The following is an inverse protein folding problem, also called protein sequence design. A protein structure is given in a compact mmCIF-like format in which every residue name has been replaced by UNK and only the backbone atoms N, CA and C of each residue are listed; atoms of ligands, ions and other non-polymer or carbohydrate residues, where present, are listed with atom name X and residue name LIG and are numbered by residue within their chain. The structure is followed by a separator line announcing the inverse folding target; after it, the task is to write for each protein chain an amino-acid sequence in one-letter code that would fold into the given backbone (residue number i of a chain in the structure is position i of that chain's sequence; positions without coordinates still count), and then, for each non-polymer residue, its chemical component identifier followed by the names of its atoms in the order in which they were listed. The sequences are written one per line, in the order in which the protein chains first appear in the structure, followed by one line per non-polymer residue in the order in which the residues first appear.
data_IF_504304842400
#
_entry.id   IF_504304842400
#
_cell.length_a   1.000
_cell.length_b   1.000
_cell.length_c   1.000
_cell.angle_alpha   90.00
_cell.angle_beta   90.00
_cell.angle_gamma   90.00
#
_symmetry.space_group_name_H-M   'P 1'
#
loop_
_entity.id
_entity.type
_entity.pdbx_description
1 polymer ?
#
# COMPACT_ATOMS: atom_id res chain seq x y z
N UNK A 1 -15.82 18.16 9.74
CA UNK A 1 -16.23 17.13 9.63
C UNK A 1 -17.49 17.06 8.64
N UNK A 2 -17.31 15.79 7.52
CA UNK A 2 -18.38 15.32 6.99
C UNK A 2 -19.82 14.92 7.59
N UNK A 3 -20.84 15.12 7.50
CA UNK A 3 -21.71 14.35 8.02
C UNK A 3 -23.22 13.93 6.82
N UNK A 4 -23.46 12.86 7.16
CA UNK A 4 -24.93 12.77 6.36
C UNK A 4 -26.24 12.63 7.07
N UNK A 5 -27.15 13.04 7.03
CA UNK A 5 -28.22 13.33 7.68
C UNK A 5 -29.32 12.67 6.53
N UNK A 6 -30.09 12.23 7.37
CA UNK A 6 -31.72 11.84 6.68
C UNK A 6 -32.13 12.42 7.98
N UNK A 7 -33.07 13.58 6.80
CA UNK A 7 -33.89 14.47 7.01
C UNK A 7 -35.58 14.31 6.73
N UNK A 8 -36.18 14.60 7.47
CA UNK A 8 -37.51 14.50 6.78
C UNK A 8 -38.16 16.57 6.63
N UNK A 9 -38.85 16.54 6.19
CA UNK A 9 -39.17 17.77 5.40
C UNK A 9 -40.97 17.23 5.09
N UNK A 10 -41.59 18.43 5.70
CA UNK A 10 -42.64 18.27 5.64
C UNK A 10 -43.83 18.35 4.09
N UNK A 11 -42.70 18.80 3.25
CA UNK A 11 -43.15 18.87 1.96
C UNK A 11 -42.90 17.64 0.59
N UNK A 12 -41.55 17.21 0.79
CA UNK A 12 -40.82 16.44 0.43
C UNK A 12 -40.25 15.15 1.07
N UNK A 13 -40.79 14.51 2.07
CA UNK A 13 -40.97 13.34 3.16
C UNK A 13 -39.09 13.27 3.35
N UNK A 14 -38.85 11.73 3.32
CA UNK A 14 -37.08 11.59 4.12
C UNK A 14 -35.86 12.08 2.69
N UNK A 15 -35.36 12.96 3.31
CA UNK A 15 -34.66 13.04 2.26
C UNK A 15 -32.74 12.72 3.13
N UNK A 16 -31.74 12.61 2.00
CA UNK A 16 -30.55 12.73 2.19
C UNK A 16 -29.37 14.20 1.78
N UNK A 17 -29.48 14.83 3.12
CA UNK A 17 -28.35 16.03 3.20
C UNK A 17 -27.21 15.44 3.71
N UNK A 18 -25.61 15.98 2.67
CA UNK A 18 -24.29 16.59 3.32
C UNK A 18 -24.20 17.55 3.84
N UNK A 19 -23.86 17.23 5.02
CA UNK A 19 -23.33 19.10 5.63
C UNK A 19 -22.03 18.95 6.46
N UNK A 20 -21.19 20.07 6.13
CA UNK A 20 -19.94 20.43 7.21
C UNK A 20 -19.73 20.76 8.15
N UNK A 21 -19.99 20.07 9.21
CA UNK A 21 -20.24 20.57 10.40
C UNK A 21 -18.82 20.25 11.53
N UNK A 22 -18.22 21.19 12.59
CA UNK A 22 -17.13 20.81 13.32
C UNK A 22 -17.76 19.41 14.25
N UNK A 23 -18.73 19.69 14.51
CA UNK A 23 -18.93 18.25 15.18
C UNK A 23 -20.81 18.07 15.12
N UNK A 24 -21.21 16.66 15.91
CA UNK A 24 -22.76 16.70 15.54
C UNK A 24 -23.55 17.42 16.11
N UNK A 25 -23.36 18.40 17.11
CA UNK A 25 -24.91 19.60 17.29
C UNK A 25 -24.95 20.27 16.33
N UNK A 26 -23.85 20.58 15.91
CA UNK A 26 -23.72 21.97 14.96
C UNK A 26 -23.82 21.59 13.47
N UNK A 27 -24.25 20.09 13.19
CA UNK A 27 -24.49 19.35 12.00
C UNK A 27 -25.92 19.64 12.58
N UNK A 28 -26.52 19.14 13.50
CA UNK A 28 -27.65 19.17 13.93
C UNK A 28 -28.88 20.86 13.65
N UNK A 29 -27.83 21.83 14.64
CA UNK A 29 -28.98 23.11 14.53
C UNK A 29 -28.43 23.60 12.84
N UNK A 30 -27.16 23.47 11.93
CA UNK A 30 -27.21 23.89 10.78
C UNK A 30 -28.24 23.52 10.00
N UNK A 31 -29.00 21.99 9.88
CA UNK A 31 -30.19 21.39 9.42
C UNK A 31 -31.75 21.86 9.96
N UNK A 32 -31.84 22.20 11.37
CA UNK A 32 -32.80 22.49 12.00
C UNK A 32 -32.89 24.01 11.65
N UNK A 33 -32.04 24.57 11.73
CA UNK A 33 -32.29 26.02 10.84
C UNK A 33 -32.31 25.94 9.21
N UNK A 34 -32.35 25.13 8.73
CA UNK A 34 -32.96 25.05 7.26
C UNK A 34 -34.51 24.28 7.35
N UNK A 35 -34.94 24.31 8.61
CA UNK A 35 -36.27 23.62 8.68
C UNK A 35 -36.43 22.11 8.37
N UNK A 36 -35.58 21.52 8.38
CA UNK A 36 -35.69 19.88 8.42
C UNK A 36 -35.61 19.79 9.94
N UNK A 37 -36.48 18.56 9.55
CA UNK A 37 -36.27 17.14 11.30
C UNK A 37 -35.13 16.05 10.67
N UNK A 38 -34.24 16.37 11.81
CA UNK A 38 -33.45 15.06 11.64
C UNK A 38 -33.59 13.85 12.27
N UNK A 39 -33.78 12.85 11.59
CA UNK A 39 -33.81 11.99 11.86
C UNK A 39 -32.58 10.80 12.35
N UNK A 40 -32.06 10.93 11.55
CA UNK A 40 -30.55 10.38 11.86
C UNK A 40 -29.48 10.64 11.65
N UNK A 41 -28.27 10.56 12.64
CA UNK A 41 -27.12 11.59 12.17
C UNK A 41 -26.30 10.68 12.27
N UNK A 42 -25.23 10.34 10.94
CA UNK A 42 -24.19 9.85 10.74
C UNK A 42 -23.00 10.31 10.63
N UNK A 43 -22.04 10.65 11.14
CA UNK A 43 -20.64 11.18 11.09
C UNK A 43 -19.99 10.11 10.29
N UNK A 44 -20.25 10.57 8.74
CA UNK A 44 -19.06 10.37 8.09
C UNK A 44 -17.92 9.92 8.60
N UNK A 45 -17.55 9.29 9.46
CA UNK A 45 -16.34 8.54 9.95
C UNK A 45 -15.26 8.93 9.05
N UNK A 46 -14.32 10.12 9.64
CA UNK A 46 -13.10 10.03 8.96
C UNK A 46 -12.84 8.39 7.95
N UNK A 47 -12.45 8.50 7.32
CA UNK A 47 -11.70 7.85 6.41
C UNK A 47 -10.07 7.29 7.05
N UNK A 48 -9.88 7.76 8.35
CA UNK A 48 -8.78 7.40 8.92
C UNK A 48 -8.71 6.16 9.12
N UNK A 49 -7.59 5.98 8.85
CA UNK A 49 -7.04 4.47 8.71
C UNK A 49 -7.56 3.23 8.03
N UNK A 50 -7.41 3.37 6.56
CA UNK A 50 -7.23 2.68 5.59
C UNK A 50 -5.61 2.18 5.40
N UNK A 51 -5.82 1.25 6.23
CA UNK A 51 -4.05 0.69 5.81
C UNK A 51 -4.59 -0.07 4.75
N UNK A 52 -3.88 0.42 3.52
CA UNK A 52 -3.44 -0.49 2.77
C UNK A 52 -4.89 0.52 1.54
N UNK A 53 -4.41 1.69 1.03
CA UNK A 53 -5.19 2.28 -0.08
C UNK A 53 -4.67 1.45 -1.39
N UNK A 54 -5.61 0.72 -2.09
CA UNK A 54 -5.46 0.43 -3.43
C UNK A 54 -4.40 1.15 -4.32
N UNK A 55 -3.15 0.49 -4.18
CA UNK A 55 -1.97 1.42 -4.88
C UNK A 55 -2.52 2.18 -6.72
N UNK A 56 -2.91 2.75 -6.79
CA UNK A 56 -3.57 3.26 -8.24
C UNK A 56 -2.16 3.12 -9.06
N UNK A 57 -2.72 2.14 -9.92
CA UNK A 57 -1.28 1.80 -11.23
C UNK A 57 -1.05 3.22 -12.23
N UNK A 58 -0.21 3.54 -11.55
CA UNK A 58 0.45 4.73 -12.83
C UNK A 58 0.62 4.29 -13.92
N UNK A 59 1.44 3.19 -13.86
CA UNK A 59 1.81 2.57 -15.43
C UNK A 59 0.98 2.52 -16.24
N UNK A 60 0.19 1.23 -15.58
CA UNK A 60 -1.11 1.36 -16.14
C UNK A 60 -1.81 2.62 -16.67
N UNK A 61 -2.39 3.49 -16.19
CA UNK A 61 -2.78 4.41 -16.31
C UNK A 61 -2.31 5.14 -17.55
N UNK A 62 -0.90 5.25 -17.08
CA UNK A 62 -0.24 6.05 -18.49
C UNK A 62 -0.05 5.57 -19.74
N UNK A 63 -0.26 3.90 -19.61
CA UNK A 63 -0.26 3.27 -21.03
C UNK A 63 -1.73 3.60 -21.70
N UNK A 64 -2.82 3.33 -21.11
CA UNK A 64 -4.00 3.68 -21.40
C UNK A 64 -4.53 5.04 -22.03
N UNK A 65 -3.74 5.87 -21.10
CA UNK A 65 -3.57 7.64 -21.50
C UNK A 65 -2.77 7.95 -22.84
N UNK A 66 -1.50 6.96 -22.80
CA UNK A 66 -1.26 7.04 -23.87
C UNK A 66 -1.21 6.52 -25.62
N UNK A 67 -2.36 5.27 -24.84
CA UNK A 67 -3.13 4.71 -26.61
C UNK A 67 -4.31 5.50 -26.57
N UNK A 68 -4.90 6.26 -25.79
CA UNK A 68 -5.81 7.01 -26.48
C UNK A 68 -5.37 8.38 -26.98
N UNK A 69 -4.50 9.35 -26.43
CA UNK A 69 -3.75 10.78 -27.21
C UNK A 69 -3.12 9.71 -28.51
N UNK A 70 -2.65 8.55 -28.77
CA UNK A 70 -1.84 7.93 -29.77
C UNK A 70 -3.36 7.87 -30.98
N UNK A 71 -4.27 7.74 -30.44
CA UNK A 71 -5.23 7.35 -31.45
C UNK A 71 -6.09 8.67 -31.65
N UNK A 72 -5.66 9.70 -31.14
CA UNK A 72 -5.89 10.92 -31.63
C UNK A 72 -7.10 11.48 -30.71
N UNK A 73 -7.53 11.52 -29.69
CA UNK A 73 -8.46 12.02 -28.72
C UNK A 73 -7.88 12.95 -27.91
N UNK A 74 -8.69 13.83 -27.42
CA UNK A 74 -8.06 15.46 -26.42
C UNK A 74 -7.64 14.48 -25.40
N UNK A 75 -7.22 15.41 -24.31
CA UNK A 75 -6.85 14.99 -23.02
C UNK A 75 -8.19 14.59 -22.39
N UNK A 76 -9.06 15.46 -22.40
CA UNK A 76 -10.33 15.30 -21.61
C UNK A 76 -10.90 14.57 -21.78
N UNK A 77 -10.87 14.36 -22.98
CA UNK A 77 -12.08 13.21 -23.84
C UNK A 77 -11.34 11.52 -23.08
N UNK A 78 -10.09 11.54 -23.64
CA UNK A 78 -9.41 10.72 -22.75
C UNK A 78 -9.37 10.43 -21.17
N UNK A 79 -9.42 11.25 -20.70
CA UNK A 79 -9.74 11.52 -19.32
C UNK A 79 -11.06 11.08 -18.97
N UNK A 80 -11.76 11.53 -19.43
CA UNK A 80 -13.48 10.51 -19.32
C UNK A 80 -13.37 9.47 -19.64
N UNK A 81 -12.92 8.73 -20.44
CA UNK A 81 -12.68 7.28 -21.16
C UNK A 81 -12.15 6.38 -19.78
N UNK A 82 -11.23 7.41 -19.32
CA UNK A 82 -10.49 6.09 -18.21
C UNK A 82 -11.13 6.46 -16.60
N UNK A 83 -11.93 7.38 -16.40
CA UNK A 83 -12.33 7.35 -16.02
C UNK A 83 -14.30 6.55 -15.34
N UNK A 84 -14.66 6.82 -17.28
CA UNK A 84 -15.69 5.41 -16.77
C UNK A 84 -15.19 4.31 -16.81
N UNK A 85 -14.28 3.87 -17.38
CA UNK A 85 -13.64 2.49 -17.41
C UNK A 85 -13.48 1.73 -16.00
N UNK A 86 -12.88 2.70 -15.03
CA UNK A 86 -12.44 2.68 -13.40
C UNK A 86 -13.13 1.62 -12.90
N UNK A 87 -12.87 0.64 -12.57
CA UNK A 87 -13.41 -0.58 -11.66
C UNK A 87 -13.63 -0.24 -10.31
N UNK A 88 -12.34 0.36 -9.95
CA UNK A 88 -12.13 0.37 -8.42
C UNK A 88 -12.85 1.50 -8.34
N UNK A 89 -13.58 2.15 -6.88
CA UNK A 89 -14.28 2.83 -6.69
C UNK A 89 -13.11 4.74 -6.71
N UNK A 90 -12.01 3.81 -5.69
CA UNK A 90 -11.19 5.16 -5.32
C UNK A 90 -10.49 5.61 -6.38
N UNK A 91 -9.96 4.54 -8.24
CA UNK A 91 -9.70 5.30 -8.69
C UNK A 91 -10.85 6.37 -9.72
N UNK A 92 -11.87 5.83 -9.40
CA UNK A 92 -13.54 6.56 -10.35
C UNK A 92 -13.42 7.62 -9.90
N UNK A 93 -13.27 8.00 -8.42
CA UNK A 93 -13.09 9.54 -7.25
C UNK A 93 -12.18 9.73 -7.55
N UNK A 94 -10.87 9.70 -8.12
CA UNK A 94 -9.78 10.30 -8.26
C UNK A 94 -9.69 10.87 -9.60
N UNK A 95 -10.12 10.65 -10.61
CA UNK A 95 -9.90 10.41 -12.33
C UNK A 95 -11.34 11.15 -12.13
N UNK A 96 -12.24 10.92 -11.76
CA UNK A 96 -13.29 12.01 -11.68
C UNK A 96 -12.78 13.39 -11.24
N UNK A 97 -12.10 13.51 -10.25
CA UNK A 97 -11.61 14.94 -9.95
C UNK A 97 -10.82 15.35 -10.53
N UNK A 98 -9.84 14.63 -11.28
CA UNK A 98 -8.53 15.15 -11.99
C UNK A 98 -9.59 15.73 -13.20
N UNK A 99 -10.62 15.24 -13.90
CA UNK A 99 -11.09 15.50 -14.65
C UNK A 99 -12.26 16.60 -14.55
N UNK A 100 -13.07 16.93 -13.62
CA UNK A 100 -13.47 18.07 -13.26
C UNK A 100 -12.10 18.98 -12.99
N UNK A 101 -11.45 18.83 -12.76
CA UNK A 101 -10.27 20.35 -12.60
C UNK A 101 -9.33 20.60 -14.14
N UNK A 102 -9.55 19.43 -15.15
CA UNK A 102 -9.60 20.21 -16.47
C UNK A 102 -10.51 20.26 -16.98
N UNK A 103 -12.07 20.58 -17.17
CA UNK A 103 -13.00 21.17 -17.44
C UNK A 103 -13.07 22.46 -16.47
N UNK A 104 -12.63 22.79 -15.37
CA UNK A 104 -12.35 24.07 -14.72
C UNK A 104 -11.17 24.95 -16.10
N UNK A 105 -10.60 23.78 -16.80
CA UNK A 105 -9.43 24.93 -16.96
C UNK A 105 -8.04 24.65 -16.74
N UNK A 106 -8.04 23.73 -15.41
CA UNK A 106 -6.70 23.83 -15.33
C UNK A 106 -5.59 22.95 -16.07
N UNK A 107 -4.49 23.04 -16.22
CA UNK A 107 -2.93 22.13 -16.90
C UNK A 107 -3.36 20.59 -16.22
N UNK A 108 -3.09 19.92 -17.26
CA UNK A 108 -3.40 18.40 -16.25
C UNK A 108 -2.05 18.75 -15.20
N UNK A 109 -1.05 19.04 -15.52
CA UNK A 109 0.04 18.53 -14.42
C UNK A 109 -0.21 19.14 -13.24
N UNK A 110 -1.26 20.26 -13.21
CA UNK A 110 -2.05 20.32 -12.03
C UNK A 110 -3.54 19.87 -11.37
N UNK A 111 -3.84 19.17 -12.53
CA UNK A 111 -5.05 18.43 -11.60
C UNK A 111 -4.24 17.25 -11.52
N UNK A 112 -3.58 16.82 -11.85
CA UNK A 112 -2.28 15.39 -11.32
C UNK A 112 -1.83 15.26 -10.13
N UNK A 113 -0.80 16.71 -9.92
CA UNK A 113 -0.44 17.40 -8.73
C UNK A 113 -1.83 17.39 -7.43
N UNK A 114 -2.79 17.48 -7.44
CA UNK A 114 -3.75 17.54 -6.84
C UNK A 114 -4.06 16.05 -5.93
N UNK A 115 -3.56 14.97 -6.61
CA UNK A 115 -3.40 13.57 -5.96
C UNK A 115 -2.31 13.33 -5.70
N UNK A 116 -1.42 13.73 -5.18
CA UNK A 116 0.10 13.19 -4.85
C UNK A 116 0.33 12.10 -4.21
N UNK A 117 -0.40 11.42 -3.46
CA UNK A 117 -0.67 9.83 -3.10
C UNK A 117 -0.88 9.02 -4.45
N UNK A 118 -0.96 9.33 -5.27
CA UNK A 118 -1.29 8.43 -6.56
C UNK A 118 -0.17 8.84 -7.42
N UNK A 119 -0.01 10.30 -7.88
CA UNK A 119 0.84 10.32 -8.92
C UNK A 119 2.16 10.93 -8.27
N UNK A 120 3.36 10.21 -8.80
CA UNK A 120 4.96 10.23 -8.04
C UNK A 120 5.04 11.50 -8.97
N UNK A 121 5.57 12.35 -8.44
CA UNK A 121 5.94 13.84 -8.74
C UNK A 121 6.91 13.92 -10.14
N UNK A 122 8.06 12.88 -10.26
CA UNK A 122 8.01 12.72 -11.32
C UNK A 122 7.54 12.44 -12.81
N UNK A 123 6.02 12.05 -12.43
CA UNK A 123 5.17 11.79 -13.30
C UNK A 123 5.01 12.65 -13.72
N UNK A 124 4.07 13.74 -12.70
CA UNK A 124 3.81 15.24 -12.42
C UNK A 124 4.80 15.75 -13.29
N UNK A 125 5.94 15.81 -12.80
CA UNK A 125 6.91 16.57 -14.27
C UNK A 125 7.08 16.68 -14.87
N UNK A 126 7.49 15.36 -15.46
CA UNK A 126 6.89 14.11 -17.40
C UNK A 126 6.06 14.88 -17.94
N UNK A 127 4.48 14.83 -17.05
CA UNK A 127 3.56 15.53 -17.91
C UNK A 127 3.75 17.26 -17.29
N UNK A 128 3.83 18.04 -16.79
CA UNK A 128 4.28 19.68 -16.98
C UNK A 128 5.49 19.91 -18.42
N UNK A 129 6.25 19.32 -18.20
CA UNK A 129 7.59 19.47 -19.46
C UNK A 129 6.74 19.09 -20.33
N UNK A 130 5.90 18.06 -21.11
CA UNK A 130 5.11 17.75 -22.10
C UNK A 130 3.83 18.62 -22.36
N UNK A 131 3.38 19.58 -21.54
CA UNK A 131 2.50 20.64 -21.76
C UNK A 131 3.12 21.68 -22.53
N UNK A 132 4.58 22.32 -21.83
CA UNK A 132 4.84 23.13 -22.67
C UNK A 132 5.30 22.94 -24.07
N UNK A 133 5.65 21.47 -24.53
CA UNK A 133 6.34 21.33 -25.91
C UNK A 133 5.53 20.52 -26.75
N UNK A 134 3.46 20.70 -26.14
CA UNK A 134 2.97 20.07 -26.61
C UNK A 134 2.89 18.66 -27.08
N UNK A 135 4.10 18.13 -26.64
CA UNK A 135 4.19 16.49 -26.56
C UNK A 135 3.77 15.77 -25.76
N UNK A 136 2.33 15.24 -25.73
CA UNK A 136 2.47 14.29 -24.10
C UNK A 136 2.25 12.85 -24.38
N UNK A 137 2.52 12.52 -25.40
CA UNK A 137 2.37 10.90 -26.32
C UNK A 137 3.88 10.78 -26.06
N UNK A 138 4.84 11.56 -26.25
CA UNK A 138 6.47 11.15 -26.32
C UNK A 138 6.50 11.21 -24.71
N UNK A 139 6.02 11.98 -24.24
CA UNK A 139 6.40 12.00 -22.28
C UNK A 139 5.89 11.13 -21.80
N UNK A 140 4.75 10.53 -22.13
CA UNK A 140 4.46 9.42 -21.98
C UNK A 140 5.11 8.25 -22.02
N UNK A 141 5.58 7.81 -23.35
CA UNK A 141 6.23 6.80 -23.94
C UNK A 141 7.87 6.61 -23.13
N UNK A 142 8.43 7.76 -22.52
CA UNK A 142 9.65 8.34 -22.26
C UNK A 142 9.23 7.72 -20.29
N UNK A 143 8.52 8.12 -20.02
CA UNK A 143 7.98 7.47 -18.91
C UNK A 143 7.65 5.97 -18.49
N UNK A 144 6.95 5.48 -19.77
CA UNK A 144 6.58 4.03 -19.92
C UNK A 144 8.00 3.18 -19.69
N UNK A 145 8.82 3.81 -20.50
CA UNK A 145 10.56 3.17 -21.14
C UNK A 145 11.05 3.05 -19.67
N UNK A 146 10.89 4.10 -18.65
CA UNK A 146 12.01 4.47 -17.49
C UNK A 146 10.93 3.75 -16.73
N UNK A 147 9.48 3.21 -16.48
CA UNK A 147 9.00 2.89 -15.44
C UNK A 147 9.01 1.11 -15.58
N UNK A 148 9.19 1.11 -17.20
CA UNK A 148 9.73 -0.97 -17.20
C UNK A 148 11.02 -1.02 -17.19
N UNK A 149 11.94 0.01 -17.30
CA UNK A 149 13.49 -0.48 -16.82
C UNK A 149 13.36 -0.85 -15.30
N UNK A 150 12.46 -0.01 -14.98
CA UNK A 150 12.61 0.14 -12.82
C UNK A 150 12.17 -1.21 -12.79
N UNK A 151 11.05 -1.72 -13.01
CA UNK A 151 10.57 -2.66 -12.62
C UNK A 151 11.27 -4.36 -13.17
N UNK A 152 11.98 -4.00 -14.04
CA UNK A 152 13.27 -5.64 -14.60
C UNK A 152 14.09 -5.42 -13.73
N UNK A 153 15.03 -4.28 -13.26
CA UNK A 153 15.74 -4.34 -12.27
C UNK A 153 14.90 -4.85 -11.02
N UNK A 154 14.14 -4.23 -10.29
CA UNK A 154 13.22 -4.98 -9.30
C UNK A 154 13.48 -6.37 -9.63
N UNK A 155 12.75 -7.05 -10.53
CA UNK A 155 12.47 -8.42 -10.84
C UNK A 155 13.23 -9.35 -10.99
N UNK A 156 14.65 -8.57 -11.34
CA UNK A 156 15.88 -9.00 -11.20
C UNK A 156 16.46 -9.39 -9.83
N UNK A 157 16.42 -8.29 -9.04
CA UNK A 157 16.51 -8.37 -7.83
C UNK A 157 16.28 -8.83 -6.75
N UNK A 158 14.27 -8.97 -7.26
CA UNK A 158 13.59 -9.89 -6.41
C UNK A 158 14.19 -11.98 -6.84
N UNK A 159 13.77 -11.96 -7.90
CA UNK A 159 13.97 -13.25 -8.52
C UNK A 159 15.76 -13.98 -8.09
N UNK A 160 17.26 -12.74 -7.60
CA UNK A 160 17.63 -13.11 -7.00
C UNK A 160 18.11 -13.35 -5.81
N UNK A 161 17.24 -13.16 -4.76
CA UNK A 161 16.99 -12.81 -3.90
C UNK A 161 16.41 -14.33 -3.40
N UNK A 162 15.93 -14.52 -3.96
CA UNK A 162 14.71 -16.28 -3.70
C UNK A 162 15.19 -17.41 -3.65
N UNK A 163 16.61 -17.81 -3.96
CA UNK A 163 17.20 -18.65 -3.57
C UNK A 163 18.10 -18.70 -2.30
N UNK A 164 19.08 -17.62 -2.34
CA UNK A 164 19.12 -17.11 -0.96
C UNK A 164 18.62 -17.12 0.40
N UNK A 165 17.09 -16.90 0.15
CA UNK A 165 16.22 -16.65 0.87
C UNK A 165 15.67 -18.12 1.49
N UNK A 166 15.38 -18.78 0.31
CA UNK A 166 14.92 -20.57 0.73
C UNK A 166 15.96 -21.57 1.49
N UNK A 167 17.52 -20.56 0.65
CA UNK A 167 18.48 -22.02 1.65
C UNK A 167 18.42 -21.60 3.28
N UNK A 168 18.73 -20.36 3.69
CA UNK A 168 18.78 -19.68 4.61
C UNK A 168 17.07 -20.53 5.87
N UNK A 169 16.73 -19.64 4.67
CA UNK A 169 15.15 -20.26 5.41
C UNK A 169 14.97 -21.89 5.86
N UNK A 170 15.31 -22.99 4.66
CA UNK A 170 15.26 -24.37 5.02
C UNK A 170 16.79 -24.45 6.64
N UNK A 171 17.61 -23.65 5.94
CA UNK A 171 18.73 -24.33 6.96
C UNK A 171 18.76 -23.80 8.28
N UNK A 172 17.94 -22.78 8.40
CA UNK A 172 17.45 -22.15 10.14
C UNK A 172 17.07 -22.90 10.63
N UNK A 173 15.37 -23.51 9.95
CA UNK A 173 14.30 -24.70 10.17
C UNK A 173 15.47 -25.97 10.72
N UNK A 174 16.28 -26.63 9.78
CA UNK A 174 16.75 -27.84 10.17
C UNK A 174 17.85 -27.59 11.49
N UNK A 175 18.35 -25.86 11.57
CA UNK A 175 19.45 -25.87 13.06
C UNK A 175 18.52 -25.96 13.90
N UNK A 176 17.20 -25.37 13.64
CA UNK A 176 15.93 -25.17 14.96
C UNK A 176 15.80 -26.29 15.41
N UNK A 177 15.45 -27.05 14.49
CA UNK A 177 15.09 -29.02 14.31
C UNK A 177 16.13 -29.34 14.92
N UNK A 178 17.14 -29.37 14.83
CA UNK A 178 18.61 -30.02 15.58
C UNK A 178 18.83 -29.63 16.90
N UNK A 179 18.33 -28.32 17.17
CA UNK A 179 18.85 -28.05 18.53
C UNK A 179 17.48 -28.17 19.38
N UNK A 180 16.53 -27.86 19.04
CA UNK A 180 15.12 -27.95 19.88
C UNK A 180 14.76 -29.60 20.38
N UNK A 181 14.89 -30.82 19.42
CA UNK A 181 14.82 -32.22 19.22
C UNK A 181 15.80 -32.98 19.46
N UNK A 182 17.16 -32.70 18.52
CA UNK A 182 17.93 -33.81 18.67
C UNK A 182 18.80 -33.86 19.59
N UNK A 183 19.04 -32.24 19.92
CA UNK A 183 20.90 -31.90 20.91
C UNK A 183 20.05 -32.45 22.52
N UNK A 184 18.71 -31.94 23.05
CA UNK A 184 18.52 -32.89 24.01
C UNK A 184 18.41 -33.97 24.49
N UNK A 185 18.19 -34.83 23.22
CA UNK A 185 17.82 -36.29 23.50
C UNK A 185 19.09 -36.76 23.89
N UNK A 186 20.32 -36.11 22.96
CA UNK A 186 21.89 -36.84 23.16
C UNK A 186 22.00 -36.47 24.50
N UNK A 187 21.81 -35.26 25.01
CA UNK A 187 21.60 -34.92 26.46
C UNK A 187 21.18 -35.81 27.57
N UNK A 188 20.61 -36.34 27.68
CA UNK A 188 19.76 -37.70 28.28
C UNK A 188 20.29 -38.25 28.38
N UNK A 189 20.94 -38.96 26.93
CA UNK A 189 21.72 -40.35 27.09
C UNK A 189 23.00 -40.07 27.66
N UNK A 190 23.48 -39.22 27.29
CA UNK A 190 24.90 -38.95 28.08
C UNK A 190 24.75 -38.82 29.71
N UNK A 191 23.77 -38.17 30.16
CA UNK A 191 23.41 -38.18 31.75
C UNK A 191 23.16 -39.51 32.36
N UNK A 192 22.18 -40.33 31.28
CA UNK A 192 22.24 -41.43 32.17
C UNK A 192 23.58 -42.91 31.96
N UNK A 193 24.36 -42.20 30.96
CA UNK A 193 25.77 -42.84 31.11
C UNK A 193 26.95 -42.54 32.16
N UNK A 194 26.34 -41.72 33.10
CA UNK A 194 27.04 -41.66 34.71
C UNK A 194 28.22 -40.99 34.21
N UNK A 195 28.97 -40.20 32.55
CA UNK A 195 30.15 -40.09 33.25
C UNK A 195 30.42 -38.37 33.03
N UNK A 196 30.74 -37.43 34.50
CA UNK A 196 31.03 -36.17 35.11
C UNK A 196 31.65 -35.59 34.14
N UNK A 197 32.42 -35.98 33.12
CA UNK A 197 33.65 -35.16 32.53
C UNK A 197 32.69 -35.42 30.73
N UNK A 198 32.19 -34.35 31.12
CA UNK A 198 31.54 -33.82 29.28
C UNK A 198 32.68 -32.71 28.98
N UNK A 199 33.74 -32.96 27.48
CA UNK A 199 34.65 -32.18 27.39
C UNK A 199 33.29 -30.93 26.98
N UNK A 200 34.31 -29.50 26.81
CA UNK A 200 34.25 -28.27 26.94
C UNK A 200 32.99 -28.13 25.75
N UNK A 201 33.62 -28.60 24.53
CA UNK A 201 32.26 -28.22 23.42
C UNK A 201 31.09 -29.22 23.06
N UNK A 202 30.95 -30.17 24.13
CA UNK A 202 29.68 -30.46 24.44
C UNK A 202 29.03 -29.85 25.64
N UNK A 203 29.31 -29.29 26.09
CA UNK A 203 28.77 -28.08 27.08
C UNK A 203 28.30 -27.07 26.67
N UNK A 204 28.92 -26.02 25.95
CA UNK A 204 28.85 -25.21 25.13
C UNK A 204 27.77 -25.85 24.39
N UNK A 205 27.13 -26.84 23.67
CA UNK A 205 26.32 -26.90 22.77
C UNK A 205 25.30 -27.34 23.37
N UNK A 206 25.31 -28.04 24.53
CA UNK A 206 24.39 -28.20 25.64
C UNK A 206 23.41 -26.66 26.34
N UNK A 207 24.61 -26.07 26.48
CA UNK A 207 24.02 -24.81 26.82
C UNK A 207 23.52 -23.85 26.26
N UNK A 208 23.84 -24.11 24.63
CA UNK A 208 22.86 -23.70 23.73
C UNK A 208 21.35 -23.77 22.95
N UNK A 209 21.75 -25.36 23.43
CA UNK A 209 20.31 -26.38 23.25
C UNK A 209 19.43 -25.37 24.26
N UNK A 210 19.96 -25.21 25.93
CA UNK A 210 19.21 -24.87 26.50
C UNK A 210 18.47 -23.43 26.40
N UNK A 211 19.52 -22.82 25.98
CA UNK A 211 18.98 -20.83 25.35
C UNK A 211 17.84 -21.15 24.23
N UNK A 212 17.85 -22.31 23.18
CA UNK A 212 17.25 -22.74 22.08
C UNK A 212 15.82 -22.83 22.56
N UNK A 213 16.05 -23.98 23.07
CA UNK A 213 14.29 -24.58 23.98
C UNK A 213 13.64 -23.58 24.84
N UNK A 214 14.20 -22.58 25.85
CA UNK A 214 13.88 -21.18 27.04
C UNK A 214 13.17 -20.62 25.84
N UNK A 215 13.94 -20.16 24.48
CA UNK A 215 14.01 -18.82 23.64
C UNK A 215 13.41 -19.26 22.60
N UNK A 216 12.66 -20.47 22.34
CA UNK A 216 12.54 -20.83 20.93
C UNK A 216 11.75 -20.49 20.02
N UNK A 217 10.54 -20.14 20.63
CA UNK A 217 9.60 -19.51 20.63
C UNK A 217 9.71 -18.01 19.85
N UNK A 218 10.83 -17.34 20.88
CA UNK A 218 11.04 -15.84 20.76
C UNK A 218 12.12 -15.71 19.81
N UNK A 219 13.44 -16.92 19.18
CA UNK A 219 13.80 -17.24 18.52
C UNK A 219 13.38 -17.07 16.83
N UNK A 220 12.61 -18.28 16.66
CA UNK A 220 11.70 -18.37 15.65
C UNK A 220 10.73 -17.15 15.16
N UNK A 221 10.25 -16.50 15.97
CA UNK A 221 9.32 -15.32 16.38
C UNK A 221 10.40 -14.50 15.62
N UNK A 222 11.46 -13.93 16.00
CA UNK A 222 12.69 -12.96 15.53
C UNK A 222 13.18 -13.62 14.45
N UNK A 223 13.36 -14.38 13.77
CA UNK A 223 13.80 -15.04 12.43
C UNK A 223 12.40 -14.52 11.36
N UNK A 224 11.17 -14.81 12.01
CA UNK A 224 9.68 -15.04 11.08
C UNK A 224 9.74 -12.88 11.03
N UNK A 225 9.89 -12.46 11.98
CA UNK A 225 10.15 -10.82 11.66
C UNK A 225 11.16 -10.10 11.29
N UNK A 226 12.29 -11.14 11.17
CA UNK A 226 13.21 -10.60 10.64
C UNK A 226 12.99 -10.69 9.05
N UNK A 227 12.59 -11.60 8.65
CA UNK A 227 12.35 -12.45 7.22
C UNK A 227 11.18 -11.25 6.86
N UNK A 228 10.11 -10.94 7.65
CA UNK A 228 8.71 -9.86 7.74
C UNK A 228 9.90 -8.44 7.29
N UNK A 229 10.28 -8.31 8.12
CA UNK A 229 10.83 -6.69 8.16
C UNK A 229 11.71 -6.88 6.70
N UNK A 230 12.26 -7.66 6.57
CA UNK A 230 13.43 -7.80 5.18
C UNK A 230 12.32 -7.64 3.84
N UNK A 231 11.68 -8.60 3.84
CA UNK A 231 10.39 -8.41 2.68
C UNK A 231 9.65 -7.19 3.01
N UNK A 232 9.41 -6.73 3.89
CA UNK A 232 8.85 -5.20 4.09
C UNK A 232 9.71 -4.31 3.85
N UNK A 233 10.84 -4.13 4.11
CA UNK A 233 11.99 -3.01 3.64
C UNK A 233 12.49 -2.79 2.30
N UNK A 234 12.19 -4.19 1.67
CA UNK A 234 12.50 -4.19 0.08
C UNK A 234 11.27 -4.25 0.04
N UNK A 235 10.10 -4.23 0.03
CA UNK A 235 8.89 -3.43 -0.46
C UNK A 235 8.60 -2.23 -0.29
N UNK A 236 9.67 -1.80 0.54
CA UNK A 236 9.32 -0.24 1.01
C UNK A 236 10.03 0.64 -0.20
N UNK A 237 9.16 1.19 -0.59
CA UNK A 237 9.64 2.30 -1.06
C UNK A 237 10.38 3.67 -1.20
N UNK A 238 11.00 3.24 -0.10
CA UNK A 238 12.51 4.00 0.53
C UNK A 238 13.62 3.91 -0.10
N UNK A 239 14.01 2.94 -0.76
CA UNK A 239 14.71 2.01 -1.61
C UNK A 239 14.20 2.91 -3.21
N UNK A 240 13.09 3.51 -3.28
CA UNK A 240 13.22 3.83 -4.56
C UNK A 240 13.50 5.28 -4.92
N UNK A 241 15.09 5.58 -4.26
CA UNK A 241 15.27 6.69 -4.55
C UNK A 241 16.57 5.60 -5.43
#
# INVERSE_FOLDING_TARGET
MQFRLKVYSPQEGVRRIGCIATDAQAARRKATEQGYTVLSLRAARLRALRWGRASFKVGLFAQELLALIDAGLGVIEAMAILAGKARDPDAREVLGRILLLLQEGQTLSAALAAAPEQFPTLFVATVKASEQTGNLAEALQRYLAYHRQLNAVRDKVVSASIYPALLVGVGALVIVFLLAYVVPRFGRVYADLGQADVPFLSRLLIEWGHVVTEHGAALAGGAVAAAVVAVHVLRRPAVRA
#
